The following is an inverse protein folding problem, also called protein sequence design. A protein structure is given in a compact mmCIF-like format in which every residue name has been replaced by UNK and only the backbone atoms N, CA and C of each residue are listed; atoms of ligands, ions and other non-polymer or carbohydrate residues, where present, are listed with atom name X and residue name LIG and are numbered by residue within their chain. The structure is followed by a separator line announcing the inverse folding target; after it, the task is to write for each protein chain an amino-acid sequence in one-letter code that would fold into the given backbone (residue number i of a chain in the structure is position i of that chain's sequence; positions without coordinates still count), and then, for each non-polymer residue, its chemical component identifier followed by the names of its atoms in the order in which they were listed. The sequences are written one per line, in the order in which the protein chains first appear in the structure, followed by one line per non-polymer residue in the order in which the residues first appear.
data_IF_587601354489
#
_entry.id   IF_587601354489
#
_cell.length_a   1.000
_cell.length_b   1.000
_cell.length_c   1.000
_cell.angle_alpha   90.00
_cell.angle_beta   90.00
_cell.angle_gamma   90.00
#
_symmetry.space_group_name_H-M   'P 1'
#
loop_
_entity.id
_entity.type
_entity.pdbx_description
1 polymer ?
#
# COMPACT_ATOMS: atom_id res chain seq x y z
N UNK A 1 -17.38 6.84 -3.17
CA UNK A 1 -16.16 6.28 -3.62
C UNK A 1 -15.54 5.44 -3.03
N UNK A 2 -14.50 4.61 -3.32
CA UNK A 2 -14.10 3.34 -1.85
C UNK A 2 -11.98 4.12 -2.61
N UNK A 3 -11.68 4.09 -0.94
CA UNK A 3 -10.27 3.82 -1.07
C UNK A 3 -9.94 2.61 -0.37
N UNK A 4 -8.33 2.19 -0.64
CA UNK A 4 -7.95 1.65 0.11
C UNK A 4 -6.71 1.73 1.67
N UNK A 5 -6.76 1.21 2.49
CA UNK A 5 -6.08 1.68 3.32
C UNK A 5 -5.55 0.21 3.71
N UNK A 6 -4.43 0.51 4.17
CA UNK A 6 -3.40 -0.29 4.70
C UNK A 6 -3.36 -0.51 6.30
N UNK A 7 -3.69 -1.69 6.67
CA UNK A 7 -3.46 -1.56 8.78
C UNK A 7 -2.51 -1.48 9.25
N UNK A 8 -1.91 -0.20 9.42
CA UNK A 8 -1.08 -0.06 10.11
C UNK A 8 0.00 -1.41 11.14
N UNK A 9 -0.85 -1.99 11.90
CA UNK A 9 -0.33 -3.34 12.76
C UNK A 9 -0.34 -4.41 11.81
N UNK A 10 -1.24 -4.90 10.89
CA UNK A 10 -1.07 -6.36 10.39
C UNK A 10 -1.06 -6.15 8.52
N UNK A 11 -1.08 -4.63 8.05
CA UNK A 11 -0.80 -4.99 6.54
C UNK A 11 -1.91 -4.86 5.36
N UNK A 12 -2.93 -5.57 6.29
CA UNK A 12 -4.17 -6.25 5.61
C UNK A 12 -4.60 -4.70 4.47
N UNK A 13 -4.84 -4.89 3.81
CA UNK A 13 -5.74 -3.63 2.81
C UNK A 13 -7.13 -3.95 2.88
N UNK A 14 -7.85 -2.93 3.23
CA UNK A 14 -8.79 -2.88 3.61
C UNK A 14 -9.50 -1.31 2.68
N UNK A 15 -10.84 -2.27 1.93
CA UNK A 15 -11.93 -0.70 0.99
C UNK A 15 -12.66 -0.12 1.66
N UNK A 16 -12.44 1.17 1.95
CA UNK A 16 -13.41 2.07 3.22
C UNK A 16 -14.01 2.93 2.05
N UNK A 17 -15.15 2.97 2.55
CA UNK A 17 -16.55 4.60 1.65
C UNK A 17 -16.13 5.61 2.35
N UNK A 18 -15.60 6.80 1.35
CA UNK A 18 -15.31 7.79 1.79
C UNK A 18 -17.02 8.81 2.16
N UNK A 19 -16.80 9.02 3.08
CA UNK A 19 -17.72 10.11 3.94
C UNK A 19 -17.60 11.41 3.59
N UNK A 20 -17.07 12.01 2.64
CA UNK A 20 -16.29 13.33 2.60
C UNK A 20 -15.45 13.60 4.13
N UNK A 21 -15.13 12.66 5.22
CA UNK A 21 -14.29 13.16 6.20
C UNK A 21 -13.19 13.30 5.88
N UNK A 22 -11.83 14.19 6.21
CA UNK A 22 -10.76 14.09 6.17
C UNK A 22 -9.66 12.43 6.79
N UNK A 23 -10.07 11.90 8.07
CA UNK A 23 -10.08 11.15 8.74
C UNK A 23 -11.42 10.13 8.31
N UNK A 24 -11.26 8.95 8.38
CA UNK A 24 -11.51 7.91 8.78
C UNK A 24 -11.49 6.99 9.56
N UNK A 25 -11.90 6.28 10.88
CA UNK A 25 -11.91 5.72 11.40
C UNK A 25 -11.84 3.67 10.74
N UNK A 26 -10.83 2.59 10.70
CA UNK A 26 -11.24 1.95 9.91
C UNK A 26 -10.83 0.29 10.46
N UNK A 27 -11.95 -0.51 10.41
CA UNK A 27 -11.28 -1.77 11.33
C UNK A 27 -11.05 -2.88 10.31
N UNK A 28 -10.08 -3.45 10.68
CA UNK A 28 -9.54 -4.34 9.57
C UNK A 28 -10.32 -6.05 9.68
N UNK A 29 -9.87 -6.49 9.15
CA UNK A 29 -10.46 -7.92 9.10
C UNK A 29 -9.89 -8.68 9.93
N UNK A 30 -8.36 -8.34 10.72
CA UNK A 30 -7.57 -8.54 11.75
C UNK A 30 -8.23 -8.08 13.56
N UNK A 31 -9.57 -7.29 13.02
CA UNK A 31 -10.12 -6.64 14.63
C UNK A 31 -9.14 -5.37 15.13
N UNK A 32 -8.60 -5.12 14.26
CA UNK A 32 -7.44 -3.72 14.67
C UNK A 32 -8.02 -2.40 14.06
N UNK A 33 -8.44 -1.38 14.81
CA UNK A 33 -9.08 0.13 14.97
C UNK A 33 -7.97 0.94 14.75
N UNK A 34 -8.05 1.45 13.39
CA UNK A 34 -6.77 2.61 13.42
C UNK A 34 -7.37 3.84 12.51
N UNK A 35 -7.24 5.07 12.96
CA UNK A 35 -7.13 5.80 11.68
C UNK A 35 -6.17 6.54 10.29
N UNK A 36 -7.43 6.36 9.26
CA UNK A 36 -7.30 6.90 7.69
C UNK A 36 -7.24 8.06 7.67
N UNK A 37 -5.95 8.61 7.00
CA UNK A 37 -6.76 9.94 6.69
C UNK A 37 -6.77 9.86 5.21
N UNK A 38 -7.42 10.60 4.75
CA UNK A 38 -8.22 10.47 3.27
C UNK A 38 -7.14 11.51 2.66
N UNK A 39 -6.61 11.22 1.59
CA UNK A 39 -5.35 11.92 1.00
C UNK A 39 -6.00 11.95 -0.60
N UNK A 40 -6.40 12.90 -1.45
CA UNK A 40 -6.97 12.96 -2.36
C UNK A 40 -6.18 12.58 -3.36
N UNK A 41 -5.11 11.29 -3.25
CA UNK A 41 -4.11 10.48 -3.72
C UNK A 41 -4.81 9.50 -3.35
N UNK A 42 -5.83 8.94 -4.20
CA UNK A 42 -6.24 7.38 -3.82
C UNK A 42 -5.69 6.54 -5.02
N UNK A 43 -5.18 5.49 -4.59
CA UNK A 43 -4.57 4.47 -5.73
C UNK A 43 -5.76 4.10 -6.45
N UNK A 44 -6.49 4.56 -6.62
CA UNK A 44 -7.91 4.11 -7.40
C UNK A 44 -8.01 5.33 -8.64
N UNK A 45 -7.50 6.35 -8.57
CA UNK A 45 -7.17 7.31 -9.85
C UNK A 45 -6.20 7.21 -10.45
N UNK A 46 -5.25 6.29 -10.49
CA UNK A 46 -4.33 6.26 -11.32
C UNK A 46 -4.08 4.61 -11.82
N UNK A 47 -4.61 4.26 -12.63
CA UNK A 47 -4.20 2.98 -13.06
C UNK A 47 -4.86 1.76 -12.91
N UNK A 48 -6.32 1.96 -13.19
CA UNK A 48 -6.90 0.29 -13.06
C UNK A 48 -6.37 -0.41 -15.13
N UNK A 49 -5.17 -0.63 -15.17
CA UNK A 49 -4.37 -1.28 -16.24
C UNK A 49 -4.56 -2.81 -15.40
N UNK A 50 -5.58 -3.56 -16.05
CA UNK A 50 -5.49 -5.08 -15.99
C UNK A 50 -4.00 -5.90 -15.60
N UNK A 51 -2.79 -5.15 -16.44
CA UNK A 51 -1.59 -5.73 -15.69
C UNK A 51 -1.67 -5.28 -14.44
N UNK A 52 -1.63 -3.95 -13.84
CA UNK A 52 -1.93 -3.83 -12.52
C UNK A 52 -2.87 -4.98 -11.14
N UNK A 53 -3.77 -5.09 -11.98
CA UNK A 53 -4.64 -6.42 -11.45
C UNK A 53 -4.23 -7.57 -11.33
N UNK A 54 -3.68 -8.16 -12.65
CA UNK A 54 -3.14 -9.72 -12.97
C UNK A 54 -1.78 -9.65 -11.29
N UNK A 55 -0.73 -8.11 -11.87
CA UNK A 55 0.43 -8.13 -10.81
C UNK A 55 -0.44 -8.52 -9.69
N UNK A 56 -1.27 -7.59 -8.88
CA UNK A 56 -1.25 -8.05 -7.38
C UNK A 56 -2.23 -9.35 -6.82
N UNK A 57 -2.77 -9.89 -8.31
CA UNK A 57 -3.32 -11.41 -7.72
C UNK A 57 -1.73 -11.99 -7.59
N UNK A 58 -0.88 -12.18 -8.23
CA UNK A 58 0.23 -12.89 -8.08
C UNK A 58 1.21 -12.54 -6.89
N UNK A 59 0.95 -11.61 -5.82
CA UNK A 59 1.29 -11.34 -4.65
C UNK A 59 0.62 -12.26 -3.75
N UNK A 60 1.80 -13.17 -3.36
CA UNK A 60 1.67 -14.06 -2.41
C UNK A 60 1.63 -13.96 -0.59
N UNK A 61 3.16 -12.52 -0.81
CA UNK A 61 2.87 -12.59 0.73
C UNK A 61 3.14 -10.66 0.39
N UNK A 62 3.40 -10.02 1.87
CA UNK A 62 3.86 -8.78 1.45
C UNK A 62 4.47 -8.37 2.92
N UNK A 63 5.50 -7.68 3.12
CA UNK A 63 6.19 -7.97 4.44
C UNK A 63 6.51 -5.98 4.19
N UNK A 64 6.21 -5.25 5.44
CA UNK A 64 6.25 -4.13 6.13
C UNK A 64 7.43 -4.48 6.94
N UNK A 65 8.53 -3.39 6.85
CA UNK A 65 9.81 -2.78 7.53
C UNK A 65 9.46 -1.91 7.66
N UNK A 66 10.27 -1.13 8.59
CA UNK A 66 10.36 -0.17 9.51
C UNK A 66 11.58 0.28 9.50
N UNK A 67 12.32 0.75 8.71
CA UNK A 67 14.02 0.78 8.59
C UNK A 67 14.34 1.82 9.79
N UNK A 68 13.47 3.44 9.85
CA UNK A 68 13.85 4.35 10.90
C UNK A 68 12.45 4.86 11.17
N UNK A 69 12.51 5.75 12.40
CA UNK A 69 11.17 6.85 12.55
C UNK A 69 10.83 7.60 11.69
N UNK A 70 11.42 7.43 10.11
CA UNK A 70 10.68 8.42 9.29
C UNK A 70 10.51 7.33 7.81
N UNK A 71 10.88 6.13 7.97
CA UNK A 71 11.26 5.33 6.43
C UNK A 71 10.30 3.96 7.09
N UNK A 72 9.57 3.46 5.86
CA UNK A 72 9.38 2.22 6.40
C UNK A 72 9.06 1.56 4.52
N UNK A 73 9.93 0.14 4.37
CA UNK A 73 9.86 -0.35 2.84
C UNK A 73 9.13 -1.58 3.13
N UNK A 74 8.45 -1.79 1.64
CA UNK A 74 7.41 -2.73 1.26
C UNK A 74 8.09 -3.56 0.56
N UNK A 75 8.27 -5.23 1.06
CA UNK A 75 8.44 -6.04 0.36
C UNK A 75 7.16 -7.18 -0.62
N UNK A 76 7.03 -6.87 -1.53
CA UNK A 76 6.31 -7.77 -2.25
C UNK A 76 6.34 -8.91 -2.77
N UNK A 77 6.06 -9.74 -2.12
CA UNK A 77 6.66 -11.20 -2.94
C UNK A 77 5.51 -12.12 -3.81
N UNK A 78 6.10 -12.58 -4.81
CA UNK A 78 5.30 -12.78 -5.97
C UNK A 78 5.50 -14.48 -6.15
N UNK A 79 4.49 -15.31 -6.52
CA UNK A 79 4.06 -16.63 -6.63
C UNK A 79 5.58 -17.42 -7.60
N UNK A 80 5.98 -16.59 -8.35
CA UNK A 80 7.31 -17.21 -9.20
C UNK A 80 8.50 -16.98 -8.61
N UNK A 81 8.38 -16.69 -6.95
CA UNK A 81 9.37 -16.27 -6.42
C UNK A 81 10.19 -14.87 -6.02
N UNK A 82 10.05 -14.33 -7.60
CA UNK A 82 10.39 -12.79 -7.70
C UNK A 82 10.01 -11.97 -6.20
N UNK A 83 10.73 -10.94 -5.73
CA UNK A 83 10.48 -10.35 -4.97
C UNK A 83 10.75 -8.68 -5.28
N UNK A 84 10.04 -7.53 -4.86
CA UNK A 84 10.12 -6.74 -5.43
C UNK A 84 9.61 -6.00 -3.81
N UNK A 85 10.71 -4.20 -4.08
CA UNK A 85 10.66 -3.90 -2.93
C UNK A 85 9.98 -2.32 -3.55
N UNK A 86 10.13 -1.65 -2.37
CA UNK A 86 9.49 -0.20 -2.31
C UNK A 86 9.59 0.25 -1.03
N UNK A 87 9.94 1.85 -1.32
CA UNK A 87 10.11 2.77 -0.08
C UNK A 87 9.25 3.93 0.07
N UNK A 88 8.91 4.43 1.16
CA UNK A 88 8.37 5.61 1.00
C UNK A 88 8.96 5.89 2.84
N UNK A 89 9.70 7.56 2.17
CA UNK A 89 10.36 8.50 3.85
C UNK A 89 9.79 9.66 3.24
N UNK A 90 9.57 10.25 4.59
CA UNK A 90 9.64 11.59 5.17
C UNK A 90 10.60 12.22 5.24
N UNK A 91 10.89 13.85 5.10
CA UNK A 91 11.58 14.77 5.21
C UNK A 91 11.30 14.79 7.10
N UNK A 92 10.04 14.77 7.43
CA UNK A 92 9.98 15.39 9.05
C UNK A 92 9.26 14.37 9.50
N UNK A 93 9.36 14.22 10.51
CA UNK A 93 9.34 12.96 11.58
C UNK A 93 8.01 12.96 12.28
N UNK A 94 7.23 14.14 12.22
CA UNK A 94 6.30 14.36 12.43
C UNK A 94 5.24 14.03 11.67
N UNK A 95 5.22 14.43 10.62
CA UNK A 95 4.61 13.84 8.98
C UNK A 95 4.68 12.58 8.92
N UNK A 96 5.49 11.97 9.59
CA UNK A 96 5.64 10.44 9.31
C UNK A 96 4.81 9.91 10.00
N UNK A 97 3.40 9.70 9.78
CA UNK A 97 2.35 8.35 9.84
C UNK A 97 2.54 6.91 9.05
N UNK A 98 2.53 6.17 10.15
CA UNK A 98 2.94 4.75 9.74
C UNK A 98 1.95 4.01 8.29
N UNK A 99 0.81 4.55 8.29
CA UNK A 99 -0.31 3.89 7.78
C UNK A 99 0.14 4.88 6.23
N UNK A 100 0.39 6.14 6.26
CA UNK A 100 1.02 6.37 4.91
C UNK A 100 2.30 6.20 4.61
N UNK A 101 3.55 5.94 5.40
CA UNK A 101 4.71 5.13 5.38
C UNK A 101 4.31 3.66 4.06
N UNK A 102 3.13 2.97 5.06
CA UNK A 102 3.28 1.66 4.49
C UNK A 102 2.25 1.99 2.97
N UNK A 103 1.47 2.54 3.03
CA UNK A 103 0.48 3.15 1.53
C UNK A 103 1.30 3.14 0.73
N UNK A 104 2.60 4.17 0.90
CA UNK A 104 3.50 5.05 -0.20
C UNK A 104 4.43 3.82 -0.43
N UNK A 105 5.20 2.93 0.11
CA UNK A 105 6.13 1.92 0.31
C UNK A 105 5.53 1.39 -0.63
N UNK A 106 3.74 0.79 -0.52
CA UNK A 106 3.10 -1.05 -1.48
C UNK A 106 3.09 0.41 -2.70
N UNK A 107 2.84 1.18 -2.82
CA UNK A 107 2.33 1.84 -3.94
C UNK A 107 3.97 1.91 -4.90
N UNK A 108 5.13 2.49 -4.41
CA UNK A 108 5.65 2.34 -5.08
C UNK A 108 6.73 1.05 -5.49
N UNK A 109 6.18 -0.24 -4.91
CA UNK A 109 6.69 -1.92 -4.88
C UNK A 109 5.70 -1.73 -6.63
N UNK A 110 4.40 -1.42 -5.81
CA UNK A 110 4.04 -1.77 -7.50
C UNK A 110 4.48 -0.99 -8.81
N UNK A 111 5.11 -0.64 -7.78
CA UNK A 111 4.97 0.73 -9.77
C UNK A 111 6.78 0.08 -10.37
N UNK A 112 7.22 -0.39 -8.88
CA UNK A 112 8.58 -1.07 -9.73
C UNK A 112 8.16 -2.68 -10.17
N UNK A 113 7.40 -3.02 -9.74
CA UNK A 113 6.70 -4.77 -10.21
C UNK A 113 6.42 -4.41 -11.77
N UNK A 114 5.32 -3.41 -11.84
CA UNK A 114 4.84 -3.34 -13.34
C UNK A 114 6.51 -3.03 -14.28
N UNK A 115 7.23 -2.38 -14.17
CA UNK A 115 8.28 -2.40 -14.81
C UNK A 115 9.13 -3.38 -15.12
N UNK A 116 9.14 -3.87 -13.83
CA UNK A 116 10.00 -5.77 -13.87
C UNK A 116 9.41 -6.75 -14.35
N UNK A 117 7.93 -6.69 -14.19
CA UNK A 117 7.14 -8.00 -14.39
C UNK A 117 5.97 -7.38 -15.42
N UNK A 118 5.82 -6.64 -15.20
CA UNK A 118 4.83 -6.06 -16.12
C UNK A 118 4.92 -6.34 -17.82
N UNK A 119 6.46 -7.19 -18.09
CA UNK A 119 6.51 -7.35 -19.56
C UNK A 119 6.39 -9.21 -19.89
N UNK A 120 5.72 -9.98 -18.88
CA UNK A 120 5.42 -10.97 -18.38
C UNK A 120 4.23 -11.05 -18.48
N UNK A 121 3.13 -10.51 -18.38
CA UNK A 121 2.00 -10.19 -18.20
C UNK A 121 0.44 -9.92 -19.49
N UNK A 122 1.80 -10.17 -20.51
CA UNK A 122 1.01 -9.98 -21.86
C UNK A 122 0.29 -11.26 -22.33
#
# INVERSE_FOLDING_TARGET
MFIESICPKCGEINNVELNGKAILIVDCKNNHKYDHIVFPYSRTIGIKDDKRIKLEEMIVEKKFHRMSDKSTICLLIFENGYEVEGRSTVRDMPDFRLVIGKDKAYEQALKNAMVSLGAFLV
#
